data_IF_572445903131
#
_entry.id   IF_572445903131
#
_cell.length_a   1.000
_cell.length_b   1.000
_cell.length_c   1.000
_cell.angle_alpha   90.00
_cell.angle_beta   90.00
_cell.angle_gamma   90.00
#
_symmetry.space_group_name_H-M   'P 1'
#
loop_
_entity.id
_entity.type
_entity.pdbx_description
1 polymer ?
#
# COMPACT_ATOMS: atom_id res chain seq x y z
N UNK A 1 -9.34 4.39 44.18
CA UNK A 1 -9.14 5.26 43.23
C UNK A 1 -10.02 4.32 42.40
N UNK A 2 -11.09 5.21 41.43
CA UNK A 2 -11.83 4.36 40.63
C UNK A 2 -11.11 4.53 39.21
N UNK A 3 -10.76 3.92 37.88
CA UNK A 3 -10.01 3.87 37.22
C UNK A 3 -11.22 3.79 36.00
N UNK A 4 -12.46 4.87 36.37
CA UNK A 4 -13.53 4.05 35.67
C UNK A 4 -13.68 5.90 34.59
N UNK A 5 -13.21 6.89 34.85
CA UNK A 5 -13.45 8.13 34.30
C UNK A 5 -12.84 8.92 33.00
N UNK A 6 -12.14 8.09 32.49
CA UNK A 6 -11.14 8.46 31.06
C UNK A 6 -11.43 7.82 29.69
N UNK A 7 -12.90 7.70 29.60
CA UNK A 7 -13.62 7.92 27.89
C UNK A 7 -14.34 8.78 27.73
N UNK A 8 -13.83 10.43 28.05
CA UNK A 8 -14.39 11.70 27.41
C UNK A 8 -14.98 11.31 26.13
N UNK A 9 -15.48 10.74 25.44
CA UNK A 9 -17.12 10.88 24.52
C UNK A 9 -16.26 11.91 23.59
N UNK A 10 -15.51 11.73 22.95
CA UNK A 10 -14.72 12.23 21.07
C UNK A 10 -16.63 11.16 20.40
N UNK A 11 -17.56 11.97 20.86
CA UNK A 11 -18.54 11.95 19.76
C UNK A 11 -17.43 12.85 18.05
N UNK A 12 -17.05 11.58 17.52
CA UNK A 12 -16.61 12.12 16.05
C UNK A 12 -18.03 12.33 15.59
N UNK A 13 -18.43 13.74 15.05
CA UNK A 13 -19.31 14.14 13.99
C UNK A 13 -18.94 13.42 12.57
N UNK A 14 -19.94 12.71 12.28
CA UNK A 14 -19.24 11.67 10.59
C UNK A 14 -18.99 13.27 9.81
N UNK A 15 -17.77 13.64 9.74
CA UNK A 15 -17.05 14.93 8.97
C UNK A 15 -17.57 14.14 7.35
N UNK A 16 -18.03 15.02 6.69
CA UNK A 16 -18.26 15.56 5.40
C UNK A 16 -17.72 15.17 4.76
N UNK A 17 -17.36 14.00 4.20
CA UNK A 17 -16.07 13.91 2.75
C UNK A 17 -15.85 15.49 2.52
N UNK A 18 -14.72 16.27 2.00
CA UNK A 18 -15.14 16.95 1.21
C UNK A 18 -15.29 17.43 0.05
N UNK A 19 -16.01 16.20 -0.17
CA UNK A 19 -17.16 15.91 -1.41
C UNK A 19 -18.40 16.86 -0.91
N UNK A 20 -18.58 18.85 -0.76
CA UNK A 20 -19.28 19.00 -0.81
C UNK A 20 -20.55 18.55 -1.37
N UNK A 21 -21.91 18.60 -0.83
CA UNK A 21 -22.69 17.84 -1.50
C UNK A 21 -23.25 18.21 -2.94
N UNK A 22 -22.18 18.25 -3.92
CA UNK A 22 -22.08 18.30 -5.55
C UNK A 22 -23.14 17.04 -5.98
N UNK A 23 -23.99 17.51 -6.38
CA UNK A 23 -24.53 16.40 -7.25
C UNK A 23 -23.39 15.87 -8.37
N UNK A 24 -23.81 14.43 -8.55
CA UNK A 24 -22.44 14.23 -9.81
C UNK A 24 -22.99 15.31 -10.89
N UNK A 25 -22.16 15.50 -11.77
CA UNK A 25 -21.81 16.30 -13.41
C UNK A 25 -22.13 14.85 -14.17
N UNK A 26 -23.19 14.67 -15.50
CA UNK A 26 -23.05 13.75 -16.30
C UNK A 26 -21.63 13.86 -16.73
N UNK A 27 -20.51 14.93 -16.86
CA UNK A 27 -19.09 15.21 -17.36
C UNK A 27 -18.00 14.47 -16.53
N UNK A 28 -18.47 14.36 -14.96
CA UNK A 28 -17.99 13.46 -14.05
C UNK A 28 -17.08 11.93 -14.11
N UNK A 29 -15.90 11.65 -13.96
CA UNK A 29 -15.51 10.01 -14.23
C UNK A 29 -16.37 9.14 -13.49
N UNK A 30 -16.98 8.06 -14.19
CA UNK A 30 -18.35 7.30 -13.92
C UNK A 30 -17.55 5.86 -13.17
N UNK A 31 -16.39 5.88 -13.62
CA UNK A 31 -15.58 4.16 -13.73
C UNK A 31 -14.27 4.52 -12.71
N UNK A 32 -14.06 4.03 -11.79
CA UNK A 32 -12.83 4.42 -10.92
C UNK A 32 -11.66 2.27 -11.61
N UNK A 33 -11.01 3.14 -12.13
CA UNK A 33 -9.88 2.06 -12.35
C UNK A 33 -8.66 1.88 -11.28
N UNK A 34 -8.18 0.83 -10.68
CA UNK A 34 -7.63 0.79 -9.46
C UNK A 34 -6.61 -0.63 -9.93
N UNK A 35 -5.30 -0.35 -9.92
CA UNK A 35 -4.41 -1.35 -10.53
C UNK A 35 -3.41 -1.56 -8.90
N UNK A 36 -2.64 -3.12 -9.04
CA UNK A 36 -2.15 -3.06 -8.47
C UNK A 36 -0.67 -2.48 -9.18
N UNK A 37 0.49 -2.53 -8.70
CA UNK A 37 1.65 -1.91 -9.73
C UNK A 37 2.58 -2.83 -9.92
N UNK A 38 3.09 -3.61 -9.31
CA UNK A 38 4.12 -4.74 -9.57
C UNK A 38 3.61 -6.06 -10.28
N UNK A 39 4.09 -6.19 -11.20
CA UNK A 39 3.84 -7.25 -12.08
C UNK A 39 2.26 -7.30 -12.55
N UNK A 40 1.69 -6.07 -12.55
CA UNK A 40 0.41 -6.02 -12.94
C UNK A 40 0.19 -4.68 -13.98
N UNK A 41 0.29 -3.19 -13.45
CA UNK A 41 0.62 -2.32 -14.29
C UNK A 41 2.06 -1.93 -14.72
N UNK A 42 3.24 -2.12 -14.21
CA UNK A 42 4.21 -2.47 -14.77
C UNK A 42 4.76 -3.72 -14.81
N UNK A 43 4.89 -4.41 -15.92
CA UNK A 43 5.09 -5.59 -15.98
C UNK A 43 6.60 -5.86 -15.98
N UNK A 44 7.54 -6.70 -15.10
CA UNK A 44 8.63 -6.85 -15.41
C UNK A 44 9.00 -8.51 -15.96
N UNK A 45 9.81 -7.61 -17.00
CA UNK A 45 11.11 -9.13 -17.53
C UNK A 45 11.82 -9.52 -16.57
N UNK A 46 12.01 -8.84 -15.45
CA UNK A 46 13.28 -8.85 -14.41
C UNK A 46 12.60 -8.06 -13.71
N UNK A 47 12.32 -8.25 -12.18
CA UNK A 47 11.33 -8.23 -11.45
C UNK A 47 12.31 -6.59 -11.23
N UNK A 48 11.76 -5.48 -10.94
CA UNK A 48 12.23 -4.24 -10.22
C UNK A 48 13.85 -3.59 -10.97
N UNK A 49 13.51 -4.13 -12.38
CA UNK A 49 15.17 -3.82 -13.12
C UNK A 49 14.82 -3.95 -14.56
N UNK A 50 14.21 -4.34 -15.11
CA UNK A 50 13.70 -3.94 -16.83
C UNK A 50 12.07 -4.74 -16.89
N UNK A 51 11.64 -3.68 -17.04
CA UNK A 51 10.44 -3.48 -17.19
C UNK A 51 10.22 -4.17 -19.20
N UNK A 52 8.85 -4.56 -19.19
CA UNK A 52 8.09 -5.13 -20.57
C UNK A 52 7.39 -3.48 -20.88
N UNK A 53 8.35 -2.45 -21.73
CA UNK A 53 7.87 -1.32 -22.00
C UNK A 53 6.37 -1.14 -23.31
N UNK A 54 6.80 -1.67 -24.11
CA UNK A 54 5.52 -2.31 -24.97
C UNK A 54 4.31 -2.57 -24.01
N UNK A 55 4.00 -3.72 -23.36
CA UNK A 55 2.89 -3.93 -22.33
C UNK A 55 2.65 -2.67 -21.76
N UNK A 56 3.43 -2.00 -20.97
CA UNK A 56 3.26 -0.86 -20.20
C UNK A 56 2.35 0.53 -21.45
N UNK A 57 3.17 0.48 -22.15
CA UNK A 57 2.50 1.51 -23.24
C UNK A 57 1.40 1.32 -24.10
N UNK A 58 1.00 0.47 -24.31
CA UNK A 58 -0.37 -0.43 -24.61
C UNK A 58 -1.68 0.16 -23.62
N UNK A 59 -1.09 -0.07 -22.70
CA UNK A 59 -2.39 0.47 -21.06
C UNK A 59 -2.03 1.47 -21.08
N UNK A 60 -0.95 2.39 -20.86
CA UNK A 60 -1.02 3.63 -20.86
C UNK A 60 -1.94 4.68 -22.13
N UNK A 61 -1.53 3.85 -23.51
CA UNK A 61 -2.96 4.33 -24.48
C UNK A 61 -3.96 4.40 -24.34
N UNK A 62 -4.49 3.22 -24.00
CA UNK A 62 -5.38 2.58 -23.49
C UNK A 62 -6.08 3.37 -22.35
N UNK A 63 -5.61 3.98 -21.27
CA UNK A 63 -6.14 4.79 -20.32
C UNK A 63 -6.27 6.31 -20.78
N UNK A 64 -5.45 6.48 -21.51
CA UNK A 64 -4.87 8.02 -22.35
C UNK A 64 -6.79 7.91 -23.40
N UNK A 65 -6.77 7.03 -23.78
CA UNK A 65 -8.67 7.11 -24.98
C UNK A 65 -9.66 7.32 -23.91
N UNK A 66 -9.87 7.13 -22.68
CA UNK A 66 -10.86 7.44 -21.42
C UNK A 66 -10.25 8.39 -20.64
N UNK A 67 -9.18 9.36 -21.02
CA UNK A 67 -8.92 10.34 -20.09
C UNK A 67 -10.18 11.21 -19.78
N UNK A 68 -10.44 11.61 -18.23
CA UNK A 68 -11.50 12.33 -17.86
C UNK A 68 -12.53 11.25 -17.76
N UNK A 69 -12.69 10.15 -18.26
CA UNK A 69 -13.96 9.54 -18.30
C UNK A 69 -13.85 8.57 -16.90
N UNK A 70 -12.57 8.23 -16.37
CA UNK A 70 -11.91 7.51 -15.71
C UNK A 70 -10.86 8.42 -14.41
N UNK A 71 -11.39 7.46 -13.03
CA UNK A 71 -10.48 8.13 -12.17
C UNK A 71 -9.37 6.45 -11.43
N UNK A 72 -8.10 6.97 -12.23
CA UNK A 72 -7.38 5.72 -12.19
C UNK A 72 -6.03 6.24 -10.94
N UNK A 73 -6.21 5.05 -10.27
CA UNK A 73 -4.96 5.20 -9.58
C UNK A 73 -4.36 3.68 -9.52
N UNK A 74 -3.47 3.39 -8.85
CA UNK A 74 -2.22 2.46 -8.29
C UNK A 74 -1.99 2.61 -6.89
N UNK A 75 -1.43 1.03 -6.40
CA UNK A 75 -1.33 0.61 -5.34
C UNK A 75 -0.22 -0.09 -5.11
N UNK A 76 0.60 -0.07 -4.49
CA UNK A 76 1.69 -0.85 -4.39
C UNK A 76 2.23 -1.12 -2.74
N UNK A 77 2.71 -2.67 -2.52
CA UNK A 77 3.23 -2.40 -1.76
C UNK A 77 4.35 -1.69 -1.04
N UNK A 78 5.22 -1.22 -2.24
CA UNK A 78 6.39 -0.18 -1.74
C UNK A 78 6.01 0.99 -0.86
N UNK A 79 6.98 1.74 -0.61
CA UNK A 79 6.98 3.07 0.34
C UNK A 79 7.02 4.24 -0.77
N UNK A 80 6.51 5.56 -0.31
CA UNK A 80 6.29 6.46 -1.38
C UNK A 80 7.88 6.67 -2.27
N UNK A 81 8.95 6.70 -1.51
CA UNK A 81 10.12 7.24 -2.12
C UNK A 81 10.30 5.73 -3.58
N UNK A 82 10.45 4.56 -3.34
CA UNK A 82 10.49 3.40 -4.05
C UNK A 82 9.51 3.43 -5.16
N UNK A 83 8.24 4.36 -5.02
CA UNK A 83 7.50 4.62 -5.99
C UNK A 83 7.81 5.63 -6.91
N UNK A 84 8.25 6.77 -6.05
CA UNK A 84 9.20 7.80 -6.51
C UNK A 84 10.04 7.35 -7.43
N UNK A 85 11.05 6.59 -7.31
CA UNK A 85 11.89 5.69 -8.45
C UNK A 85 10.96 5.14 -9.94
N UNK A 86 9.94 4.66 -9.66
CA UNK A 86 9.23 4.16 -10.72
C UNK A 86 8.55 5.59 -11.46
N UNK A 87 8.53 6.83 -10.85
CA UNK A 87 7.98 8.12 -11.67
C UNK A 87 8.09 7.70 -13.38
N UNK A 88 9.03 7.98 -13.74
CA UNK A 88 9.18 7.18 -15.09
C UNK A 88 8.38 6.62 -16.00
N UNK A 89 8.17 5.36 -15.22
CA UNK A 89 6.98 4.65 -15.64
C UNK A 89 5.83 5.08 -16.10
N UNK A 90 5.39 5.76 -14.90
CA UNK A 90 3.63 6.44 -15.06
C UNK A 90 3.93 7.65 -15.92
N UNK A 91 5.10 8.13 -16.64
CA UNK A 91 4.81 9.32 -17.77
C UNK A 91 3.52 9.21 -18.33
N UNK A 92 2.73 10.06 -18.71
CA UNK A 92 1.58 10.01 -19.58
C UNK A 92 0.88 9.35 -19.05
N UNK A 93 0.09 8.70 -17.95
CA UNK A 93 -0.94 8.29 -17.46
C UNK A 93 -1.23 9.14 -16.88
N UNK A 94 -2.95 9.09 -17.06
CA UNK A 94 -4.32 10.03 -16.30
C UNK A 94 -4.09 9.77 -14.85
N UNK A 95 -3.13 9.89 -13.78
CA UNK A 95 -3.05 9.53 -12.46
C UNK A 95 -3.91 10.00 -11.30
N UNK A 96 -5.05 9.62 -11.01
CA UNK A 96 -5.83 10.80 -9.65
C UNK A 96 -4.79 10.56 -8.73
N UNK A 97 -4.58 9.22 -8.00
CA UNK A 97 -4.50 8.83 -7.21
C UNK A 97 -3.41 7.83 -6.37
N UNK A 98 -2.54 7.78 -5.47
CA UNK A 98 -1.41 6.35 -5.52
C UNK A 98 -1.79 5.59 -4.09
N UNK A 99 -1.64 4.61 -3.91
CA UNK A 99 -1.92 4.23 -2.66
C UNK A 99 -0.01 3.53 -2.36
N UNK A 100 0.35 3.67 -1.40
CA UNK A 100 1.65 3.19 -1.19
C UNK A 100 1.10 2.46 0.60
N UNK A 101 2.50 1.21 0.81
CA UNK A 101 2.38 0.39 2.05
C UNK A 101 1.52 -0.73 1.69
N UNK A 102 0.93 -0.63 0.66
CA UNK A 102 -0.08 -1.87 1.04
C UNK A 102 -1.62 -1.13 1.40
N UNK A 103 -1.87 -0.06 0.69
CA UNK A 103 -3.01 0.67 0.84
C UNK A 103 -2.87 1.48 2.52
N UNK A 104 -1.85 1.67 3.25
CA UNK A 104 -1.79 2.29 4.63
C UNK A 104 -1.73 3.73 4.87
N UNK A 105 -1.35 4.29 2.75
CA UNK A 105 -1.16 5.79 2.69
C UNK A 105 -1.64 5.88 1.34
N UNK A 106 -2.43 7.16 1.47
CA UNK A 106 -2.76 6.97 -0.22
C UNK A 106 -2.67 9.00 -0.35
N UNK A 107 -2.39 9.42 -1.61
CA UNK A 107 -2.23 10.85 -1.92
C UNK A 107 -2.78 11.09 -3.37
N UNK A 108 -3.29 12.14 -3.42
CA UNK A 108 -4.54 12.47 -3.87
C UNK A 108 -3.66 13.90 -5.01
N UNK A 109 -3.75 13.16 -6.32
CA UNK A 109 -3.56 14.31 -7.49
C UNK A 109 -4.42 15.15 -7.85
N UNK A 110 -4.84 15.88 -6.71
CA UNK A 110 -6.15 17.00 -6.92
C UNK A 110 -5.77 17.86 -7.79
N UNK A 111 -4.55 18.39 -8.15
CA UNK A 111 -4.14 19.21 -9.35
C UNK A 111 -4.36 18.63 -10.54
N UNK A 112 -4.48 17.65 -10.74
CA UNK A 112 -3.83 16.75 -11.91
C UNK A 112 -2.96 16.89 -13.09
N UNK A 113 -1.84 17.11 -11.88
CA UNK A 113 -0.27 17.60 -12.47
C UNK A 113 -0.27 15.92 -13.35
N UNK A 114 0.92 16.28 -14.48
CA UNK A 114 1.61 14.60 -14.76
C UNK A 114 2.01 13.66 -13.64
N UNK A 115 1.82 12.82 -14.01
CA UNK A 115 2.01 11.87 -12.66
C UNK A 115 3.45 11.68 -12.19
N UNK A 116 4.36 11.74 -13.20
CA UNK A 116 5.88 12.04 -13.08
C UNK A 116 6.61 13.14 -12.46
N UNK A 117 5.92 14.26 -12.79
CA UNK A 117 6.31 15.44 -12.16
C UNK A 117 5.11 15.49 -10.47
N UNK A 118 4.30 15.02 -10.32
CA UNK A 118 3.25 14.97 -9.53
C UNK A 118 4.15 14.16 -7.96
N UNK A 119 4.73 12.70 -8.74
CA UNK A 119 4.87 11.40 -7.52
C UNK A 119 6.14 12.29 -7.10
N UNK A 120 7.32 12.75 -7.91
CA UNK A 120 8.54 13.45 -7.70
C UNK A 120 8.75 14.67 -6.36
N UNK A 121 7.48 15.07 -6.75
CA UNK A 121 7.24 15.98 -5.60
C UNK A 121 6.77 15.66 -4.46
N UNK A 122 5.85 14.62 -3.86
CA UNK A 122 5.43 14.31 -2.77
C UNK A 122 6.19 13.87 -1.22
N UNK A 123 5.60 14.38 -0.66
CA UNK A 123 6.40 14.03 0.77
C UNK A 123 5.31 13.24 1.45
N UNK A 124 5.93 13.17 2.78
CA UNK A 124 5.48 11.67 3.70
C UNK A 124 4.24 12.71 4.35
N UNK A 125 3.81 14.22 4.14
CA UNK A 125 2.59 14.52 4.95
C UNK A 125 1.72 15.07 3.57
N UNK A 126 1.93 14.56 2.76
CA UNK A 126 1.02 15.18 1.74
C UNK A 126 -0.07 13.62 1.81
N UNK A 127 0.28 12.42 2.30
CA UNK A 127 -0.95 11.50 2.53
C UNK A 127 -2.20 12.64 2.90
N UNK A 128 -3.17 11.84 2.25
CA UNK A 128 -4.42 11.71 2.42
C UNK A 128 -5.19 11.85 4.00
N UNK A 129 -4.99 13.05 4.96
CA UNK A 129 -5.40 12.96 6.29
C UNK A 129 -6.91 12.34 6.51
N UNK A 130 -8.18 12.54 5.12
CA UNK A 130 -9.40 11.40 5.80
C UNK A 130 -8.93 10.05 5.58
N UNK A 131 -8.35 9.24 4.60
CA UNK A 131 -7.84 8.28 4.72
C UNK A 131 -7.12 7.80 6.25
N UNK A 132 -5.71 9.01 6.38
CA UNK A 132 -5.12 8.65 7.15
C UNK A 132 -5.93 8.06 9.06
N UNK A 133 -6.88 9.25 8.81
CA UNK A 133 -8.21 8.99 10.17
C UNK A 133 -8.38 7.74 9.60
N UNK A 134 -9.02 6.96 8.75
CA UNK A 134 -9.75 5.98 8.48
C UNK A 134 -9.21 5.24 8.93
N UNK A 135 -7.54 5.10 8.56
CA UNK A 135 -6.70 3.72 8.84
C UNK A 135 -6.57 3.99 10.66
N UNK A 136 -5.96 4.81 11.30
CA UNK A 136 -6.27 4.90 12.53
C UNK A 136 -7.31 4.97 13.15
N UNK A 137 -8.31 4.98 13.25
CA UNK A 137 -9.63 4.70 13.44
C UNK A 137 -9.97 3.03 13.41
N UNK A 138 -9.72 2.41 12.26
CA UNK A 138 -10.01 1.00 12.13
C UNK A 138 -8.73 0.35 12.85
N UNK A 139 -7.33 0.56 12.82
CA UNK A 139 -6.27 -0.60 13.49
C UNK A 139 -6.09 -0.17 14.66
N UNK A 140 -7.21 0.87 15.57
CA UNK A 140 -6.70 1.66 16.98
C UNK A 140 -5.99 1.84 17.27
N UNK A 141 -5.62 3.19 16.06
CA UNK A 141 -4.86 4.51 16.31
C UNK A 141 -3.65 3.99 15.78
N UNK A 142 -3.58 3.10 14.86
CA UNK A 142 -2.31 2.93 14.02
C UNK A 142 -1.76 4.72 13.30
N UNK A 143 -0.68 4.44 12.94
CA UNK A 143 -0.51 5.71 11.84
C UNK A 143 1.47 5.32 11.54
N UNK A 144 1.67 5.33 10.57
CA UNK A 144 3.09 4.98 9.80
C UNK A 144 3.65 5.82 10.91
N UNK A 145 3.78 7.05 10.81
CA UNK A 145 5.03 8.49 11.34
C UNK A 145 5.01 7.66 12.62
N UNK A 146 3.71 8.00 13.36
CA UNK A 146 3.88 7.88 14.86
C UNK A 146 4.56 6.17 15.48
N UNK A 147 4.32 5.43 14.07
CA UNK A 147 4.59 4.23 14.80
C UNK A 147 6.15 4.26 14.27
N UNK A 148 6.97 5.04 13.24
CA UNK A 148 8.13 4.74 13.27
C UNK A 148 8.69 6.27 13.82
N UNK A 149 8.56 7.14 14.22
CA UNK A 149 8.75 8.14 15.49
C UNK A 149 8.92 6.68 16.81
N UNK A 150 8.59 6.17 17.51
CA UNK A 150 8.20 5.10 17.91
C UNK A 150 9.60 4.07 18.21
N UNK A 151 9.37 3.63 16.87
CA UNK A 151 10.74 2.39 16.42
C UNK A 151 11.96 3.37 16.56
N UNK A 152 12.05 4.30 16.15
CA UNK A 152 13.75 5.43 15.92
C UNK A 152 13.59 5.69 17.46
N UNK A 153 12.64 5.91 18.37
CA UNK A 153 13.42 6.10 19.59
C UNK A 153 13.56 5.29 20.48
N UNK A 154 12.70 3.86 20.43
CA UNK A 154 13.02 2.79 21.11
C UNK A 154 14.40 1.98 20.89
N UNK A 155 14.65 1.93 19.55
CA UNK A 155 16.47 2.01 18.95
C UNK A 155 17.08 3.13 19.99
N UNK A 156 17.41 4.39 19.56
CA UNK A 156 17.83 4.81 20.41
C UNK A 156 18.14 4.88 22.02
N UNK A 157 17.40 4.79 22.64
CA UNK A 157 17.05 3.94 23.96
C UNK A 157 18.13 2.46 24.24
N UNK A 158 18.48 2.16 22.97
CA UNK A 158 18.96 0.58 23.54
C UNK A 158 20.61 1.21 22.58
N UNK A 159 20.82 2.05 22.42
CA UNK A 159 22.16 2.42 21.95
C UNK A 159 22.61 2.00 20.66
N UNK A 160 21.95 1.95 19.40
CA UNK A 160 21.72 2.23 18.47
C UNK A 160 22.49 3.64 17.72
N UNK A 161 23.22 3.48 16.76
CA UNK A 161 22.85 4.29 15.75
C UNK A 161 22.91 4.56 14.28
N UNK A 162 22.37 5.58 13.40
CA UNK A 162 22.16 5.43 12.39
C UNK A 162 22.94 4.28 11.23
N UNK A 163 23.03 3.84 10.78
CA UNK A 163 23.99 2.97 9.39
C UNK A 163 24.40 4.27 8.49
N UNK A 164 25.45 4.52 8.09
CA UNK A 164 26.17 5.12 7.53
C UNK A 164 25.79 4.66 5.73
N UNK A 165 25.89 3.57 5.53
CA UNK A 165 25.87 2.91 4.31
C UNK A 165 24.31 2.06 3.62
N UNK A 166 23.83 2.31 2.89
CA UNK A 166 22.63 1.99 2.64
C UNK A 166 22.93 0.51 2.29
N UNK A 167 21.83 -0.31 2.48
CA UNK A 167 21.77 -1.54 3.10
C UNK A 167 20.75 -2.39 1.64
N UNK A 168 21.03 -3.55 1.68
CA UNK A 168 20.32 -4.02 0.70
C UNK A 168 18.75 -3.75 0.76
N UNK A 169 17.53 -3.72 -0.18
CA UNK A 169 16.22 -3.82 0.56
C UNK A 169 15.52 -4.99 0.89
N UNK A 170 14.70 -4.91 1.43
CA UNK A 170 13.80 -6.31 2.40
C UNK A 170 13.80 -7.28 1.14
N UNK A 171 13.47 -8.62 1.83
CA UNK A 171 13.03 -9.66 0.42
C UNK A 171 11.50 -9.52 0.57
N UNK A 172 10.78 -8.34 1.14
CA UNK A 172 9.43 -7.92 1.42
C UNK A 172 9.16 -6.64 1.51
N UNK A 173 8.38 -5.98 0.66
CA UNK A 173 8.14 -4.56 0.44
C UNK A 173 6.85 -4.27 1.71
N UNK A 174 5.99 -4.93 2.71
CA UNK A 174 4.67 -4.81 3.21
C UNK A 174 5.51 -4.04 4.71
N UNK A 175 6.50 -5.02 4.91
CA UNK A 175 7.10 -5.18 6.20
C UNK A 175 8.07 -3.65 7.31
N UNK A 176 7.26 -3.32 7.88
CA UNK A 176 8.05 -2.25 8.94
C UNK A 176 8.74 -3.99 10.01
N UNK A 177 10.14 -4.12 9.66
CA UNK A 177 10.79 -4.80 10.56
C UNK A 177 11.32 -4.50 11.76
N UNK A 178 11.64 -5.27 12.37
CA UNK A 178 12.59 -4.59 13.49
C UNK A 178 12.92 -6.20 13.76
N UNK A 179 14.34 -6.62 13.24
CA UNK A 179 14.97 -7.82 13.03
C UNK A 179 16.47 -7.96 14.03
N UNK A 180 16.51 -8.84 15.00
CA UNK A 180 17.91 -9.11 16.19
C UNK A 180 18.55 -10.06 14.90
N UNK A 181 20.04 -9.46 14.56
CA UNK A 181 20.92 -10.37 13.74
C UNK A 181 22.14 -11.04 14.68
N UNK A 182 23.01 -11.63 14.67
CA UNK A 182 23.74 -12.10 15.44
C UNK A 182 25.21 -11.04 15.04
N UNK A 183 25.90 -10.58 15.69
CA UNK A 183 26.92 -9.47 14.81
C UNK A 183 28.14 -10.19 15.27
N UNK A 184 29.33 -10.17 14.64
CA UNK A 184 30.44 -10.70 14.90
C UNK A 184 31.30 -10.71 16.25
N UNK A 185 32.67 -10.43 16.48
CA UNK A 185 33.34 -11.04 17.35
C UNK A 185 33.27 -10.57 19.11
N UNK A 186 31.97 -9.09 19.09
CA UNK A 186 31.60 -8.78 20.51
C UNK A 186 30.06 -8.94 20.76
N UNK A 187 29.53 -9.73 20.05
CA UNK A 187 28.30 -10.42 20.57
C UNK A 187 27.03 -9.20 20.22
N UNK A 188 27.10 -8.01 19.17
CA UNK A 188 26.03 -7.05 18.98
C UNK A 188 25.20 -7.61 18.02
N UNK A 189 24.20 -6.65 18.16
CA UNK A 189 22.60 -7.32 17.63
C UNK A 189 21.80 -5.98 16.49
N UNK A 190 22.28 -6.30 15.57
CA UNK A 190 21.79 -5.61 14.70
C UNK A 190 20.07 -5.46 14.54
N UNK A 191 19.70 -3.94 14.63
CA UNK A 191 18.10 -4.08 14.25
C UNK A 191 17.75 -3.40 12.95
N UNK A 192 17.44 -4.28 12.20
CA UNK A 192 17.19 -3.48 10.99
C UNK A 192 15.28 -2.94 11.11
N UNK A 193 14.98 -1.82 11.12
CA UNK A 193 14.37 -1.13 10.75
C UNK A 193 14.10 -0.47 9.52
N UNK A 194 13.05 -1.16 8.24
CA UNK A 194 12.30 -1.27 7.47
C UNK A 194 11.55 -0.15 7.47
N UNK A 195 11.38 1.34 7.05
CA UNK A 195 10.84 1.99 6.91
C UNK A 195 9.94 2.23 5.82
N UNK A 196 8.50 2.59 5.58
CA UNK A 196 7.58 2.73 4.78
C UNK A 196 8.10 4.04 3.30
N UNK A 197 9.07 4.75 3.34
CA UNK A 197 9.42 5.11 2.66
C UNK A 197 11.09 4.98 2.44
N UNK A 198 11.07 3.63 3.00
CA UNK A 198 13.08 3.43 2.94
C UNK A 198 13.82 4.36 2.92
N UNK A 199 13.97 5.67 3.75
CA UNK A 199 15.02 6.06 4.74
C UNK A 199 15.55 4.97 5.70
N UNK A 200 16.45 4.49 4.67
CA UNK A 200 16.71 2.88 6.09
C UNK A 200 17.18 3.67 7.73
N UNK A 201 16.59 3.04 8.47
CA UNK A 201 16.90 3.46 9.97
C UNK A 201 17.31 1.96 10.42
N UNK A 202 18.66 1.65 9.95
CA UNK A 202 19.69 0.43 10.50
C UNK A 202 20.36 1.04 10.79
N UNK A 203 20.44 0.60 12.40
CA UNK A 203 21.24 1.00 13.30
C UNK A 203 21.75 -0.72 14.24
N UNK A 204 22.91 -1.55 14.02
CA UNK A 204 24.20 -0.63 13.84
C UNK A 204 25.16 -1.95 13.75
N UNK A 205 26.56 -2.37 13.60
CA UNK A 205 27.76 -3.04 13.52
C UNK A 205 27.41 -4.17 12.53
N UNK A 206 29.37 -4.68 12.09
CA UNK A 206 29.94 -5.59 11.49
C UNK A 206 28.81 -7.08 10.84
N UNK A 207 28.91 -7.27 9.23
CA UNK A 207 27.69 -7.86 8.69
C UNK A 207 28.51 -9.46 8.49
N UNK A 208 29.52 -9.95 9.43
CA UNK A 208 30.21 -11.21 8.57
C UNK A 208 29.46 -12.40 8.31
N UNK A 209 28.05 -12.88 8.94
CA UNK A 209 27.34 -14.23 8.64
C UNK A 209 25.96 -13.81 9.11
N UNK A 210 25.11 -13.29 8.39
CA UNK A 210 23.33 -13.33 8.40
C UNK A 210 23.01 -14.88 8.60
N UNK A 211 23.41 -16.30 8.34
CA UNK A 211 23.05 -17.40 8.14
C UNK A 211 23.56 -18.16 9.72
N UNK A 212 24.19 -17.51 10.59
CA UNK A 212 24.15 -18.01 12.03
C UNK A 212 23.20 -18.07 12.67
N UNK A 213 22.46 -19.43 13.47
CA UNK A 213 21.40 -19.05 14.07
C UNK A 213 21.87 -18.18 15.41
N UNK A 214 20.41 -17.75 15.90
CA UNK A 214 20.54 -17.04 17.14
C UNK A 214 20.70 -17.68 18.28
N UNK A 215 21.37 -16.79 19.21
CA UNK A 215 21.58 -17.29 20.51
C UNK A 215 20.28 -17.27 21.04
N UNK A 216 20.49 -17.51 22.24
CA UNK A 216 19.39 -17.36 23.35
C UNK A 216 19.24 -16.19 24.04
N UNK A 217 20.34 -15.43 23.89
CA UNK A 217 20.65 -14.23 24.71
C UNK A 217 20.01 -12.86 23.13
N UNK A 218 20.58 -13.49 21.89
CA UNK A 218 19.74 -12.76 20.96
C UNK A 218 18.46 -12.52 20.82
N UNK A 219 17.46 -13.95 20.86
CA UNK A 219 16.00 -14.07 21.18
C UNK A 219 15.68 -12.90 22.38
N UNK A 220 16.06 -13.33 23.39
CA UNK A 220 15.83 -12.41 24.93
C UNK A 220 16.24 -10.96 24.39
N UNK A 221 16.62 -10.36 24.02
CA UNK A 221 17.26 -9.29 23.42
C UNK A 221 16.24 -8.89 22.46
N UNK A 222 16.13 -9.23 21.69
CA UNK A 222 14.82 -9.07 20.62
C UNK A 222 13.59 -9.08 21.18
N UNK A 223 12.84 -9.79 22.18
CA UNK A 223 11.78 -9.94 23.04
C UNK A 223 11.51 -8.54 23.91
N UNK A 224 13.04 -8.22 24.19
CA UNK A 224 12.83 -6.94 25.03
C UNK A 224 12.95 -5.89 24.36
N UNK A 225 13.58 -5.44 23.73
CA UNK A 225 13.26 -5.24 22.21
C UNK A 225 11.53 -4.30 21.98
N UNK A 226 11.25 -5.86 21.43
CA UNK A 226 9.90 -5.68 20.96
C UNK A 226 8.85 -5.05 22.53
N UNK A 227 9.35 -5.77 23.41
CA UNK A 227 8.40 -4.72 24.45
C UNK A 227 8.34 -3.77 24.69
N UNK A 228 9.63 -2.94 24.75
CA UNK A 228 9.98 -1.54 24.98
C UNK A 228 9.23 -0.80 23.74
N UNK A 229 8.90 -1.48 22.58
CA UNK A 229 8.47 -0.97 21.22
C UNK A 229 6.56 -0.52 21.83
N UNK A 230 5.88 -2.05 21.70
CA UNK A 230 4.81 -2.27 22.55
C UNK A 230 4.23 -1.30 23.94
N UNK A 231 5.33 -1.21 24.86
CA UNK A 231 5.20 -0.14 25.69
C UNK A 231 5.08 1.35 25.19
N UNK A 232 5.47 1.47 24.37
CA UNK A 232 5.85 3.07 23.60
C UNK A 232 4.77 3.18 22.56
N UNK A 233 4.18 2.25 22.09
CA UNK A 233 2.87 2.89 21.26
C UNK A 233 1.41 2.49 22.25
N UNK A 234 1.49 1.53 23.21
CA UNK A 234 0.71 1.78 23.73
C UNK A 234 0.35 3.09 24.18
N UNK A 235 1.49 3.73 25.33
CA UNK A 235 1.13 4.94 25.43
C UNK A 235 0.96 6.17 24.55
N UNK A 236 1.03 5.37 23.39
CA UNK A 236 0.65 6.75 22.07
C UNK A 236 -0.45 6.20 21.74
N UNK A 237 -1.97 5.40 22.32
CA UNK A 237 -2.77 5.13 21.95
C UNK A 237 -3.19 3.98 20.60
N UNK A 238 -1.21 3.02 20.63
CA UNK A 238 -1.92 2.47 19.38
C UNK A 238 -2.39 0.82 19.69
N UNK A 239 -2.86 0.29 18.99
CA UNK A 239 -3.48 -0.86 19.35
C UNK A 239 -2.46 -2.34 18.86
N UNK A 240 -2.17 -2.70 20.11
CA UNK A 240 -1.24 -3.90 19.66
C UNK A 240 -1.90 -5.56 19.10
N UNK A 241 -3.43 -4.94 18.38
CA UNK A 241 -3.80 -6.39 17.59
C UNK A 241 -3.50 -6.77 16.74
N UNK A 242 -2.56 -5.28 16.05
CA UNK A 242 -1.72 -5.48 14.72
C UNK A 242 -0.49 -5.95 15.04
N UNK A 243 -0.16 -6.61 15.48
CA UNK A 243 1.20 -7.51 15.68
C UNK A 243 1.49 -8.79 15.15
N UNK A 244 2.22 -8.59 13.82
CA UNK A 244 2.50 -10.52 13.42
C UNK A 244 4.32 -11.01 13.69
N UNK A 245 4.41 -11.65 14.52
CA UNK A 245 5.51 -12.36 14.81
C UNK A 245 5.95 -13.74 13.65
N UNK A 246 6.88 -13.36 12.60
CA UNK A 246 7.53 -14.21 12.28
C UNK A 246 8.68 -14.37 12.13
N UNK A 247 9.26 -16.32 12.85
CA UNK A 247 10.29 -16.63 13.15
C UNK A 247 10.06 -17.62 12.30
N UNK A 248 11.55 -16.50 11.10
CA UNK A 248 12.37 -17.56 10.00
C UNK A 248 13.43 -17.56 10.08
N UNK A 249 13.12 -19.43 10.84
CA UNK A 249 14.24 -20.03 10.81
C UNK A 249 15.56 -19.62 11.89
N UNK A 250 16.29 -18.45 11.52
CA UNK A 250 17.38 -17.67 11.66
C UNK A 250 17.21 -16.29 12.73
N UNK A 251 15.99 -15.88 12.03
CA UNK A 251 15.22 -14.67 12.65
C UNK A 251 14.11 -14.20 13.43
N UNK A 252 13.92 -13.36 14.33
CA UNK A 252 12.52 -12.92 15.27
C UNK A 252 12.54 -11.59 14.44
N UNK A 253 11.60 -11.46 13.60
CA UNK A 253 10.91 -10.74 12.84
C UNK A 253 9.97 -10.01 13.70
N UNK A 254 9.45 -8.73 14.08
CA UNK A 254 8.34 -8.00 14.34
C UNK A 254 7.96 -7.26 13.49
N UNK A 255 6.31 -7.27 13.29
CA UNK A 255 5.66 -7.07 11.73
C UNK A 255 4.76 -6.23 12.74
N UNK A 256 4.65 -5.17 12.25
CA UNK A 256 3.26 -3.99 12.30
C UNK A 256 2.71 -3.70 11.60
N UNK A 257 1.22 -4.44 11.81
CA UNK A 257 0.27 -4.47 9.89
C UNK A 257 -0.89 -3.54 10.59
N UNK A 258 -1.23 -2.85 10.18
CA UNK A 258 -2.59 -2.05 11.06
C UNK A 258 -3.82 -3.21 10.46
N UNK A 259 -4.46 -3.89 11.66
CA UNK A 259 -5.68 -4.44 10.98
C UNK A 259 -6.94 -3.72 10.24
N UNK A 260 -7.57 -5.00 9.48
CA UNK A 260 -8.78 -4.09 8.69
C UNK A 260 -8.02 -3.16 7.70
N UNK A 261 -6.76 -3.16 7.53
CA UNK A 261 -6.13 -2.44 6.18
C UNK A 261 -5.80 -2.72 5.22
N UNK A 262 -6.71 -2.53 3.95
CA UNK A 262 -5.92 -3.64 2.79
C UNK A 262 -6.28 -2.88 1.26
N UNK A 263 -6.00 -3.31 0.35
CA UNK A 263 -6.08 -2.90 -0.97
C UNK A 263 -7.96 -2.56 -1.43
N UNK A 264 -8.61 -3.70 -0.78
CA UNK A 264 -9.84 -3.44 -1.11
C UNK A 264 -10.87 -2.79 -0.07
N UNK A 265 -9.93 -2.33 1.54
CA UNK A 265 -10.34 -1.32 1.86
C UNK A 265 -10.21 -0.14 1.87
N UNK A 266 -9.05 0.23 0.96
CA UNK A 266 -8.87 1.10 0.40
C UNK A 266 -10.12 1.77 -0.89
N UNK A 267 -9.88 0.73 -1.56
CA UNK A 267 -10.91 1.01 -3.05
C UNK A 267 -12.34 1.18 -2.36
N UNK A 268 -12.81 0.54 -1.80
CA UNK A 268 -14.42 0.87 -0.52
C UNK A 268 -14.00 2.24 0.27
N UNK A 269 -12.60 3.02 0.54
CA UNK A 269 -12.90 4.67 0.59
C UNK A 269 -12.66 5.11 -0.45
N UNK A 270 -11.98 5.00 -1.39
CA UNK A 270 -12.06 5.63 -2.92
C UNK A 270 -13.66 5.73 -3.52
N UNK A 271 -14.14 5.00 -3.39
CA UNK A 271 -16.02 4.49 -3.80
C UNK A 271 -16.19 5.96 -3.31
N UNK A 272 -16.68 5.57 -1.71
CA UNK A 272 -16.82 6.70 -1.00
C UNK A 272 -16.56 8.27 -1.71
N UNK A 273 -14.95 8.57 -2.16
CA UNK A 273 -14.43 10.01 -2.20
C UNK A 273 -15.83 10.44 -3.55
N UNK A 274 -15.33 9.37 -3.92
CA UNK A 274 -16.00 9.65 -5.86
C UNK A 274 -17.18 9.09 -5.93
N UNK A 275 -18.31 10.28 -5.67
CA UNK A 275 -19.76 9.46 -5.79
C UNK A 275 -20.33 9.81 -7.13
N UNK A 276 -19.45 10.07 -8.15
CA UNK A 276 -19.99 10.16 -9.28
C UNK A 276 -19.74 9.08 -10.08
N UNK A 277 -18.83 7.26 -9.07
CA UNK A 277 -18.45 5.95 -9.77
C UNK A 277 -19.38 5.33 -9.72
N UNK A 278 -19.51 4.47 -11.06
CA UNK A 278 -20.72 3.63 -10.90
C UNK A 278 -20.66 2.18 -11.18
N UNK A 279 -19.09 2.63 -11.60
CA UNK A 279 -18.08 0.90 -11.73
C UNK A 279 -16.67 0.90 -11.27
N UNK A 280 -16.41 0.25 -10.72
CA UNK A 280 -15.05 -0.18 -10.24
C UNK A 280 -14.33 -0.86 -11.29
N UNK A 281 -12.95 -1.17 -12.05
CA UNK A 281 -11.92 -1.65 -12.46
C UNK A 281 -10.81 -2.49 -12.37
N UNK A 282 -10.67 -3.49 -11.13
CA UNK A 282 -9.41 -3.99 -10.49
C UNK A 282 -8.67 -4.65 -11.49
N UNK A 283 -7.48 -4.24 -11.33
CA UNK A 283 -6.31 -5.25 -11.93
C UNK A 283 -5.22 -5.41 -10.96
N UNK A 284 -4.61 -7.04 -10.83
CA UNK A 284 -4.04 -7.50 -9.94
C UNK A 284 -3.39 -8.82 -9.95
N UNK A 285 -1.98 -8.75 -9.82
CA UNK A 285 -1.54 -10.25 -9.65
C UNK A 285 -1.93 -11.16 -8.65
N UNK A 286 -2.23 -12.12 -8.55
CA UNK A 286 -3.49 -12.71 -7.39
C UNK A 286 -2.55 -13.59 -6.67
N UNK A 287 -1.25 -13.13 -6.39
CA UNK A 287 -0.70 -12.70 -5.04
C UNK A 287 -0.90 -12.25 -3.57
N UNK A 288 -0.82 -11.44 -3.86
CA UNK A 288 -1.49 -10.53 -2.87
C UNK A 288 -2.88 -9.67 -2.98
N UNK A 289 -3.49 -9.35 -3.75
CA UNK A 289 -4.69 -8.96 -4.46
C UNK A 289 -6.23 -9.10 -4.32
N UNK A 290 -5.91 -8.82 -2.70
CA UNK A 290 -6.84 -9.03 -2.06
C UNK A 290 -8.29 -7.61 -2.33
N UNK A 291 -8.29 -7.11 -3.48
CA UNK A 291 -9.49 -6.04 -4.00
C UNK A 291 -10.03 -6.86 -5.29
N UNK A 292 -9.32 -7.97 -5.92
CA UNK A 292 -9.97 -8.74 -6.63
C UNK A 292 -11.25 -9.70 -6.12
N UNK A 293 -11.26 -10.11 -4.96
CA UNK A 293 -12.42 -10.91 -4.63
C UNK A 293 -14.10 -9.97 -4.25
N UNK A 294 -14.10 -9.01 -3.98
CA UNK A 294 -15.34 -8.43 -3.73
C UNK A 294 -15.82 -8.46 -5.18
N UNK A 295 -16.81 -9.26 -5.27
CA UNK A 295 -17.88 -8.35 -6.34
C UNK A 295 -18.58 -6.90 -6.94
N UNK A 296 -18.46 -6.94 -5.48
CA UNK A 296 -18.87 -5.24 -5.50
C UNK A 296 -18.30 -4.27 -4.52
N UNK A 297 -17.86 -3.21 -4.45
CA UNK A 297 -17.71 -2.11 -3.24
C UNK A 297 -18.73 -1.12 -2.82
N UNK A 298 -19.13 -1.34 -1.91
CA UNK A 298 -20.59 -0.75 -1.49
C UNK A 298 -21.68 -0.27 -2.12
N UNK A 299 -22.20 -1.27 -3.07
CA UNK A 299 -22.88 -1.66 -4.05
C UNK A 299 -22.38 -1.09 -5.35
N UNK A 300 -21.16 -1.05 -5.71
CA UNK A 300 -20.67 -0.20 -6.65
C UNK A 300 -20.07 -1.93 -7.58
N UNK A 301 -20.37 -2.13 -8.46
CA UNK A 301 -19.99 -3.17 -9.31
C UNK A 301 -18.76 -3.29 -9.66
N UNK A 302 -17.91 -4.39 -9.67
CA UNK A 302 -16.11 -4.41 -9.66
C UNK A 302 -16.17 -5.09 -10.78
N UNK A 303 -15.37 -4.84 -11.83
CA UNK A 303 -15.10 -5.49 -13.33
C UNK A 303 -13.47 -6.25 -13.20
N UNK A 304 -12.87 -7.08 -12.57
CA UNK A 304 -11.58 -7.54 -12.53
C UNK A 304 -11.29 -8.32 -13.89
N UNK A 305 -9.81 -7.70 -13.83
CA UNK A 305 -8.97 -8.06 -14.77
C UNK A 305 -7.42 -8.57 -13.86
N UNK A 306 -7.24 -10.06 -13.91
CA UNK A 306 -6.55 -10.99 -13.37
C UNK A 306 -5.27 -10.71 -14.82
N UNK A 307 -4.49 -10.59 -14.26
CA UNK A 307 -3.00 -10.73 -14.64
C UNK A 307 -2.10 -12.16 -15.05
N UNK A 308 -2.20 -12.11 -15.74
CA UNK A 308 -0.89 -13.77 -15.71
C UNK A 308 -1.91 -15.54 -15.14
N UNK A 309 -0.95 -16.04 -15.24
CA UNK A 309 -1.65 -18.12 -15.29
C UNK A 309 -1.39 -18.19 -13.73
N UNK A 310 -1.80 -18.08 -13.08
CA UNK A 310 -1.71 -18.22 -11.76
C UNK A 310 -3.31 -19.16 -11.46
N UNK A 311 -2.95 -20.19 -10.91
CA UNK A 311 -4.33 -21.73 -11.10
C UNK A 311 -5.09 -21.13 -9.84
N UNK A 312 -4.59 -20.58 -8.69
CA UNK A 312 -5.03 -20.52 -7.11
C UNK A 312 -6.81 -19.31 -7.45
N UNK A 313 -6.24 -18.47 -8.11
CA UNK A 313 -7.16 -17.63 -7.94
C UNK A 313 -8.04 -17.62 -9.41
N UNK A 314 -7.47 -17.89 -10.58
CA UNK A 314 -7.90 -18.35 -11.32
C UNK A 314 -9.14 -19.14 -11.48
N UNK A 315 -9.46 -20.24 -10.58
CA UNK A 315 -10.19 -21.33 -10.18
C UNK A 315 -11.50 -20.51 -9.46
N UNK A 316 -11.17 -19.68 -8.18
CA UNK A 316 -12.06 -19.12 -7.77
C UNK A 316 -13.00 -18.16 -8.29
N UNK A 317 -12.24 -16.99 -9.87
CA UNK A 317 -12.96 -16.05 -10.31
C UNK A 317 -13.25 -16.43 -11.74
N UNK A 318 -12.68 -18.15 -11.90
CA UNK A 318 -13.37 -18.70 -13.50
C UNK A 318 -14.96 -18.84 -13.82
N UNK A 319 -15.09 -18.15 -15.20
CA UNK A 319 -17.06 -18.15 -15.50
C UNK A 319 -16.82 -17.40 -15.11
N UNK A 320 -16.81 -15.84 -14.19
CA UNK A 320 -17.68 -15.14 -14.00
C UNK A 320 -17.58 -13.90 -15.16
N UNK A 321 -18.57 -13.51 -15.33
CA UNK A 321 -18.88 -12.58 -16.64
C UNK A 321 -18.40 -11.31 -16.40
N UNK A 322 -18.19 -10.83 -14.57
CA UNK A 322 -17.02 -9.64 -14.58
C UNK A 322 -15.83 -9.30 -14.36
N UNK A 323 -15.27 -10.91 -14.93
CA UNK A 323 -13.86 -11.22 -15.00
C UNK A 323 -13.38 -11.55 -15.97
N UNK A 324 -12.07 -10.49 -16.17
CA UNK A 324 -11.42 -10.86 -17.64
C UNK A 324 -10.06 -11.31 -17.37
N UNK A 325 -9.66 -12.56 -18.29
CA UNK A 325 -7.92 -12.64 -17.47
C UNK A 325 -7.03 -12.30 -18.91
N UNK A 326 -6.16 -11.64 -18.77
CA UNK A 326 -5.52 -11.72 -19.53
C UNK A 326 -4.13 -11.96 -19.14
N UNK A 327 -3.20 -12.36 -20.26
CA UNK A 327 -1.48 -12.84 -20.03
C UNK A 327 -1.13 -11.88 -19.33
N UNK A 328 -0.29 -11.67 -18.50
CA UNK A 328 0.70 -11.51 -17.47
C UNK A 328 1.63 -9.91 -18.49
N UNK A 329 0.96 -8.97 -17.50
CA UNK A 329 1.22 -7.72 -17.74
C UNK A 329 0.42 -7.05 -18.78
N UNK A 330 -0.42 -7.63 -19.28
CA UNK A 330 -1.02 -7.31 -20.39
C UNK A 330 -2.19 -6.53 -20.19
N UNK A 331 -2.52 -5.56 -19.60
CA UNK A 331 -3.69 -4.64 -19.13
C UNK A 331 -5.16 -4.51 -20.17
N UNK A 332 -4.21 -3.59 -21.22
CA UNK A 332 -4.89 -2.91 -22.08
C UNK A 332 -6.31 -3.80 -22.60
N UNK A 333 -5.97 -5.30 -23.09
CA UNK A 333 -7.17 -5.86 -23.53
C UNK A 333 -8.20 -6.02 -22.60
N UNK A 334 -8.03 -5.92 -21.44
CA UNK A 334 -9.12 -6.09 -20.66
C UNK A 334 -9.75 -5.04 -19.77
N UNK A 335 -9.07 -3.91 -19.92
CA UNK A 335 -8.74 -2.37 -19.88
C UNK A 335 -10.04 -2.28 -21.35
N UNK A 336 -9.73 -2.31 -22.15
CA UNK A 336 -10.82 -1.68 -23.13
C UNK A 336 -12.10 -2.23 -23.19
N UNK A 337 -11.73 -3.62 -23.15
CA UNK A 337 -13.27 -4.89 -23.01
C UNK A 337 -14.00 -4.19 -21.85
N UNK A 338 -13.84 -3.92 -20.43
CA UNK A 338 -14.29 -3.61 -19.39
C UNK A 338 -14.76 -1.93 -20.12
N UNK A 339 -13.98 -1.01 -20.25
CA UNK A 339 -14.55 0.50 -20.57
C UNK A 339 -15.66 0.54 -21.43
N UNK A 340 -15.21 -0.16 -22.73
CA UNK A 340 -15.94 -0.34 -23.52
C UNK A 340 -17.04 -1.00 -23.73
N UNK A 341 -17.50 -1.25 -22.85
CA UNK A 341 -18.80 -1.90 -22.20
C UNK A 341 -19.73 -0.73 -21.07
N UNK A 342 -18.67 -0.24 -20.26
CA UNK A 342 -19.27 0.47 -19.10
C UNK A 342 -19.23 1.90 -19.63
N UNK A 343 -19.17 2.36 -20.97
CA UNK A 343 -19.25 3.78 -21.43
C UNK A 343 -19.28 3.94 -22.36
N UNK A 344 -20.04 2.45 -23.00
CA UNK A 344 -21.00 2.65 -24.56
C UNK A 344 -22.46 3.45 -24.76
N UNK A 345 -22.67 3.58 -23.11
CA UNK A 345 -24.25 4.48 -23.19
C UNK A 345 -23.90 6.19 -23.38
N UNK A 346 -22.54 6.07 -22.88
CA UNK A 346 -22.40 7.76 -23.36
C UNK A 346 -22.34 8.70 -24.82
N UNK A 347 -23.31 8.01 -25.77
CA UNK A 347 -23.37 8.56 -26.46
C UNK A 347 -24.67 9.55 -26.15
N UNK A 348 -24.62 10.86 -27.30
CA UNK A 348 -25.51 11.60 -26.78
C UNK A 348 -26.77 10.71 -27.75
N UNK A 349 -28.06 11.07 -26.76
CA UNK A 349 -29.09 10.78 -27.84
C UNK A 349 -29.80 12.09 -28.49
N UNK A 350 -29.30 12.08 -29.85
CA UNK A 350 -29.36 12.92 -30.45
C UNK A 350 -31.23 13.61 -30.19
#
# INVERSE_FOLDING_TARGET
MDLKGFISSYVFRESNFGASGRTPSPDDPSVLVFSDIDDTFVPWKRYGQVADVDKLGRTKETLKQYEGKTINGLCSARGLSQIQQLAPFFKGVPLQFIGTNGGQQVYINSQNQPAEEWLTSLKVHDSDNHWDNEVARRSGGFNTQLVMRATHSVLNDFGFERCAVPLPPPHHERDAFVAAVPGGKNGEVAVVALTKDQTTLMFRADFKDVNKPLTPAHKDFARKLARKLEERLTKQGVSLNAKRFVDQKCHQIYLIEPTDISKESLVSHLVRRYPSVQAVITAGDNTNDTMLLPNSFLGVPNHRIVSGDRPEVAQVLDGQENVERVPFGELSPGLNSHLSMLLADDKPVD
#
